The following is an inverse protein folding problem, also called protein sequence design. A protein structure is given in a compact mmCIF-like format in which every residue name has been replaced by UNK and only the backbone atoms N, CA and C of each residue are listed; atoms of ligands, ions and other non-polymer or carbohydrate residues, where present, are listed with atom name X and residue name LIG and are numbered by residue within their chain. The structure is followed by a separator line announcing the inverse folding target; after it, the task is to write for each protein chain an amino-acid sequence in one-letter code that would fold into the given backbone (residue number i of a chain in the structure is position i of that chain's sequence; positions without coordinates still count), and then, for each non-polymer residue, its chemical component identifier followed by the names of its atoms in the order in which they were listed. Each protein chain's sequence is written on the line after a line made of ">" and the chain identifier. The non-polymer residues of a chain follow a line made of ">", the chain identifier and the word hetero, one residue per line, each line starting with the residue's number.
data_IF_608429582875
#
_entry.id   IF_608429582875
#
_cell.length_a   1.000
_cell.length_b   1.000
_cell.length_c   1.000
_cell.angle_alpha   90.00
_cell.angle_beta   90.00
_cell.angle_gamma   90.00
#
_symmetry.space_group_name_H-M   'P 1'
#
loop_
_entity.id
_entity.type
_entity.pdbx_description
1 polymer ?
#
# COMPACT_ATOMS: atom_id res chain seq x y z
N UNK A 1 -37.93 -34.51 -55.47
CA UNK A 1 -38.18 -33.53 -54.51
C UNK A 1 -38.49 -33.95 -52.78
N UNK A 2 -37.82 -33.94 -51.93
CA UNK A 2 -37.38 -34.38 -50.50
C UNK A 2 -36.42 -34.26 -50.02
N UNK A 3 -36.05 -33.03 -49.46
CA UNK A 3 -34.32 -33.11 -48.62
C UNK A 3 -34.55 -31.70 -48.30
N UNK A 4 -36.13 -31.41 -46.87
CA UNK A 4 -36.33 -30.17 -46.41
C UNK A 4 -36.81 -30.41 -45.21
N UNK A 5 -36.27 -30.82 -43.89
CA UNK A 5 -36.57 -31.59 -42.48
C UNK A 5 -35.94 -31.85 -41.49
N UNK A 6 -34.78 -31.36 -41.71
CA UNK A 6 -33.87 -32.19 -40.63
C UNK A 6 -32.67 -30.81 -39.98
N UNK A 7 -32.90 -29.94 -40.19
CA UNK A 7 -31.93 -28.73 -39.37
C UNK A 7 -32.43 -28.18 -38.21
N UNK A 8 -34.11 -28.40 -38.03
CA UNK A 8 -33.52 -27.61 -36.83
C UNK A 8 -34.24 -28.01 -35.64
N UNK A 9 -33.20 -29.16 -34.88
CA UNK A 9 -33.62 -29.65 -33.85
C UNK A 9 -31.79 -30.28 -33.10
N UNK A 10 -31.26 -29.15 -33.60
CA UNK A 10 -29.97 -28.46 -32.60
C UNK A 10 -30.40 -27.85 -31.26
N UNK A 11 -30.70 -28.65 -29.93
CA UNK A 11 -31.10 -28.23 -28.97
C UNK A 11 -30.44 -26.92 -28.89
N UNK A 12 -31.00 -26.00 -27.80
CA UNK A 12 -30.15 -24.87 -27.39
C UNK A 12 -29.39 -25.62 -26.25
N UNK A 13 -28.31 -26.00 -26.59
CA UNK A 13 -27.30 -26.21 -25.76
C UNK A 13 -26.94 -24.56 -24.45
N UNK A 14 -27.53 -24.82 -23.50
CA UNK A 14 -27.45 -24.14 -22.58
C UNK A 14 -26.73 -23.41 -22.27
N UNK A 15 -25.86 -22.74 -22.52
CA UNK A 15 -24.67 -22.06 -22.48
C UNK A 15 -23.81 -21.96 -21.04
N UNK A 16 -24.82 -21.94 -20.21
CA UNK A 16 -24.50 -22.47 -18.74
C UNK A 16 -23.96 -23.81 -17.99
N UNK A 17 -24.20 -24.44 -19.12
CA UNK A 17 -23.45 -25.40 -18.45
C UNK A 17 -22.26 -26.19 -19.11
N UNK A 18 -21.79 -25.32 -19.83
CA UNK A 18 -20.15 -26.00 -19.75
C UNK A 18 -19.53 -25.67 -18.65
N UNK A 19 -18.61 -26.73 -18.26
CA UNK A 19 -17.93 -26.92 -16.95
C UNK A 19 -17.00 -25.39 -17.38
N UNK A 20 -16.72 -24.61 -16.10
CA UNK A 20 -15.42 -23.85 -16.22
C UNK A 20 -14.24 -24.34 -16.65
N UNK A 21 -13.84 -23.27 -17.69
CA UNK A 21 -12.64 -23.67 -18.24
C UNK A 21 -11.45 -23.60 -17.44
N UNK A 22 -11.49 -22.95 -16.30
CA UNK A 22 -10.61 -22.94 -15.87
C UNK A 22 -10.71 -23.21 -13.69
N UNK A 23 -10.14 -23.93 -13.17
CA UNK A 23 -10.40 -24.29 -12.07
C UNK A 23 -9.94 -23.23 -10.95
N UNK A 24 -10.81 -22.53 -10.07
CA UNK A 24 -10.81 -21.62 -8.59
C UNK A 24 -9.33 -21.70 -8.29
N UNK A 25 -8.63 -20.93 -8.52
CA UNK A 25 -6.95 -21.26 -8.19
C UNK A 25 -7.22 -19.96 -6.62
N UNK A 26 -8.25 -19.89 -5.82
CA UNK A 26 -8.37 -19.15 -4.90
C UNK A 26 -7.28 -19.59 -3.74
N UNK A 27 -6.28 -18.88 -3.80
CA UNK A 27 -5.03 -18.63 -3.31
C UNK A 27 -5.32 -17.95 -1.57
N UNK A 28 -5.27 -18.49 -0.57
CA UNK A 28 -5.43 -18.17 0.99
C UNK A 28 -4.78 -16.94 0.68
N UNK A 29 -5.80 -15.77 1.27
CA UNK A 29 -5.37 -14.21 1.57
C UNK A 29 -4.91 -14.49 2.99
N UNK A 30 -3.29 -14.57 2.86
CA UNK A 30 -2.68 -14.03 3.80
C UNK A 30 -3.29 -13.22 4.99
N UNK A 31 -4.44 -12.89 5.14
CA UNK A 31 -5.19 -11.88 6.05
C UNK A 31 -3.87 -11.59 6.83
N UNK A 32 -3.13 -10.64 6.94
CA UNK A 32 -2.16 -10.04 8.19
C UNK A 32 -2.49 -9.57 9.16
N UNK A 33 -2.26 -9.94 10.43
CA UNK A 33 -3.15 -9.66 11.74
C UNK A 33 -3.61 -8.16 12.30
N UNK A 34 -2.98 -7.17 10.79
CA UNK A 34 -3.16 -5.92 10.86
C UNK A 34 -4.38 -5.82 10.34
N UNK A 35 -4.83 -6.21 9.25
CA UNK A 35 -6.12 -6.20 8.52
C UNK A 35 -7.10 -6.86 9.78
N UNK A 36 -7.27 -7.32 10.56
CA UNK A 36 -7.95 -8.16 11.02
C UNK A 36 -8.36 -7.17 12.63
N UNK A 37 -6.87 -6.32 12.86
CA UNK A 37 -7.23 -5.56 13.66
C UNK A 37 -7.45 -4.17 13.49
N UNK A 38 -7.36 -3.50 12.17
CA UNK A 38 -7.83 -2.50 11.61
C UNK A 38 -9.16 -2.79 11.51
N UNK A 39 -9.78 -3.80 11.11
CA UNK A 39 -11.25 -4.11 10.59
C UNK A 39 -12.35 -4.62 12.07
N UNK A 40 -11.81 -4.38 13.02
CA UNK A 40 -12.00 -4.64 14.44
C UNK A 40 -12.15 -3.26 15.08
N UNK A 41 -11.94 -2.39 14.36
CA UNK A 41 -12.13 -0.86 14.88
C UNK A 41 -13.73 -0.65 13.86
N UNK A 42 -14.69 0.03 14.62
CA UNK A 42 -15.79 0.84 13.72
C UNK A 42 -16.00 1.54 12.65
N UNK A 43 -16.41 1.10 11.89
CA UNK A 43 -15.92 2.22 10.49
C UNK A 43 -16.58 3.82 11.08
N UNK A 44 -17.07 3.51 11.90
CA UNK A 44 -17.60 5.37 12.30
C UNK A 44 -16.35 5.65 13.14
N UNK A 45 -15.51 4.98 13.86
CA UNK A 45 -14.47 5.74 14.43
C UNK A 45 -13.12 6.08 13.51
N UNK A 46 -13.41 4.92 12.37
CA UNK A 46 -12.19 5.22 11.87
C UNK A 46 -12.33 6.28 10.57
N UNK A 47 -13.58 6.50 10.10
CA UNK A 47 -13.94 7.64 9.38
C UNK A 47 -13.93 9.05 10.47
N UNK A 48 -13.88 8.81 11.88
CA UNK A 48 -13.82 10.13 12.64
C UNK A 48 -12.20 10.45 12.55
N UNK A 49 -11.60 9.29 12.90
CA UNK A 49 -10.04 9.20 12.92
C UNK A 49 -9.45 9.88 11.52
N UNK A 50 -9.93 9.52 10.27
CA UNK A 50 -9.55 10.26 9.22
C UNK A 50 -9.52 11.58 9.05
N UNK A 51 -10.40 11.93 9.73
CA UNK A 51 -11.39 13.13 9.58
C UNK A 51 -10.75 14.18 10.32
N UNK A 52 -10.09 13.75 11.36
CA UNK A 52 -9.30 14.29 12.14
C UNK A 52 -7.91 14.48 12.12
N UNK A 53 -7.39 13.52 11.22
CA UNK A 53 -6.25 13.81 10.54
C UNK A 53 -6.15 14.70 9.82
N UNK A 54 -6.74 14.46 8.73
CA UNK A 54 -7.23 15.26 7.47
C UNK A 54 -7.49 16.67 7.72
N UNK A 55 -8.45 17.11 8.39
CA UNK A 55 -8.08 18.28 9.28
C UNK A 55 -7.08 18.87 10.30
N UNK A 56 -6.43 18.20 10.47
CA UNK A 56 -5.11 18.58 11.66
C UNK A 56 -4.09 18.60 10.28
N UNK A 57 -3.81 18.01 9.05
CA UNK A 57 -3.11 18.10 7.73
C UNK A 57 -3.27 19.89 7.53
N UNK A 58 -4.88 20.23 7.23
CA UNK A 58 -5.20 20.56 6.68
C UNK A 58 -5.25 22.33 7.21
N UNK A 59 -5.21 22.13 8.69
CA UNK A 59 -4.94 23.44 9.86
C UNK A 59 -3.45 23.65 9.59
N UNK A 60 -2.65 22.90 9.97
CA UNK A 60 -1.13 22.91 10.36
C UNK A 60 -0.55 23.47 8.81
N UNK A 61 -0.82 23.08 7.49
CA UNK A 61 -0.49 23.79 5.93
C UNK A 61 -1.02 25.02 6.21
N UNK A 62 -1.97 25.40 6.65
CA UNK A 62 -2.52 26.68 6.66
C UNK A 62 -1.83 27.82 7.66
N UNK A 63 -1.69 27.26 8.60
CA UNK A 63 -0.76 27.91 8.96
C UNK A 63 0.79 28.10 8.74
N UNK A 64 1.20 27.28 7.88
CA UNK A 64 2.66 27.43 7.51
C UNK A 64 2.53 27.86 6.31
N UNK A 65 1.92 27.75 5.40
CA UNK A 65 2.21 28.46 4.11
C UNK A 65 1.23 28.18 3.09
N UNK A 66 0.76 29.23 2.05
CA UNK A 66 -0.15 28.82 1.20
C UNK A 66 -0.23 27.77 -0.09
N UNK A 67 1.07 27.77 -0.12
CA UNK A 67 1.45 26.72 -1.55
C UNK A 67 1.30 25.70 -0.86
N UNK A 68 1.46 25.06 0.14
CA UNK A 68 1.10 23.56 0.74
C UNK A 68 -0.55 23.48 0.59
N UNK A 69 -1.09 24.39 1.20
CA UNK A 69 -2.80 24.55 0.78
C UNK A 69 -2.97 24.55 -0.78
N UNK A 70 -2.68 24.97 -1.48
CA UNK A 70 -2.71 24.75 -3.29
C UNK A 70 -2.45 23.47 -3.53
N UNK A 71 -1.15 22.70 -3.52
CA UNK A 71 -0.73 21.52 -3.89
C UNK A 71 -1.67 20.24 -2.90
N UNK A 72 -2.17 20.49 -1.64
CA UNK A 72 -3.40 19.49 -1.32
C UNK A 72 -4.77 19.71 -1.82
N UNK A 73 -5.35 20.77 -1.96
CA UNK A 73 -6.44 21.04 -2.68
C UNK A 73 -6.78 19.91 -4.47
N UNK A 74 -5.23 21.01 -5.02
CA UNK A 74 -5.07 19.09 -6.05
C UNK A 74 -5.00 18.55 -5.90
N UNK A 75 -4.53 17.68 -4.95
CA UNK A 75 -4.59 16.10 -4.81
C UNK A 75 -6.07 15.67 -4.20
N UNK A 76 -6.40 16.36 -3.58
CA UNK A 76 -7.54 16.09 -3.46
C UNK A 76 -8.90 16.01 -4.63
N UNK A 77 -9.05 17.05 -5.28
CA UNK A 77 -9.40 16.77 -6.62
C UNK A 77 -9.25 15.92 -7.38
N UNK A 78 -7.81 15.59 -7.73
CA UNK A 78 -7.22 13.98 -8.55
C UNK A 78 -7.59 13.24 -7.79
N UNK A 79 -7.79 12.70 -6.36
CA UNK A 79 -8.62 11.72 -5.73
C UNK A 79 -9.83 11.68 -5.96
N UNK A 80 -10.69 12.37 -5.43
CA UNK A 80 -12.24 12.89 -6.11
C UNK A 80 -12.60 12.09 -7.15
N UNK A 81 -11.48 12.78 -8.30
CA UNK A 81 -11.88 12.33 -9.93
C UNK A 81 -11.49 10.69 -9.95
N UNK A 82 -10.26 10.33 -9.31
CA UNK A 82 -9.98 9.20 -9.54
C UNK A 82 -11.35 8.02 -9.26
N UNK A 83 -11.66 8.29 -7.95
CA UNK A 83 -12.81 7.28 -7.40
C UNK A 83 -13.90 7.67 -8.17
N UNK A 84 -14.41 8.93 -8.69
CA UNK A 84 -15.34 8.96 -9.87
C UNK A 84 -15.49 8.10 -10.84
N UNK A 85 -14.57 7.89 -11.71
CA UNK A 85 -14.12 7.54 -12.70
C UNK A 85 -14.38 5.66 -12.50
N UNK A 86 -13.64 5.31 -11.22
CA UNK A 86 -13.81 4.31 -11.09
C UNK A 86 -15.60 3.71 -10.17
N UNK A 87 -16.07 4.74 -9.95
CA UNK A 87 -17.62 4.12 -9.79
C UNK A 87 -18.38 4.05 -10.90
N UNK A 88 -18.20 5.28 -11.77
CA UNK A 88 -18.73 4.94 -13.18
C UNK A 88 -18.45 4.03 -14.13
N UNK A 89 -17.02 3.35 -13.96
CA UNK A 89 -16.41 2.70 -15.00
C UNK A 89 -16.83 1.11 -14.72
N UNK A 90 -16.91 0.97 -12.83
CA UNK A 90 -17.61 -0.20 -12.42
C UNK A 90 -19.45 -0.62 -12.44
N UNK A 91 -19.97 0.72 -12.67
CA UNK A 91 -21.36 0.62 -13.01
C UNK A 91 -21.58 0.31 -14.56
N UNK A 92 -20.91 -0.25 -15.32
CA UNK A 92 -21.52 -1.14 -16.51
C UNK A 92 -21.30 -2.28 -16.51
N UNK A 93 -22.24 -2.58 -16.87
CA UNK A 93 -22.53 -4.30 -17.09
C UNK A 93 -21.25 -5.18 -17.49
N UNK A 94 -21.05 -6.48 -16.64
CA UNK A 94 -19.98 -7.16 -17.23
C UNK A 94 -20.11 -8.27 -18.31
N UNK A 95 -21.17 -7.71 -18.74
CA UNK A 95 -21.44 -8.59 -20.46
C UNK A 95 -22.21 -10.40 -20.06
N UNK A 96 -21.74 -10.77 -20.95
CA UNK A 96 -22.25 -12.52 -21.24
C UNK A 96 -21.52 -13.16 -19.67
N UNK A 97 -22.48 -14.37 -19.10
CA UNK A 97 -21.43 -15.07 -18.26
C UNK A 97 -20.35 -15.73 -18.75
N UNK A 98 -19.82 -15.80 -20.12
CA UNK A 98 -18.73 -16.46 -20.65
C UNK A 98 -17.17 -15.16 -20.26
N UNK A 99 -17.79 -13.74 -20.38
CA UNK A 99 -16.70 -12.90 -20.71
C UNK A 99 -16.11 -12.43 -18.79
N UNK A 100 -17.36 -12.67 -18.22
CA UNK A 100 -17.56 -12.65 -16.45
C UNK A 100 -16.15 -14.00 -16.12
N UNK A 101 -16.43 -15.15 -16.59
CA UNK A 101 -15.69 -15.82 -16.04
C UNK A 101 -13.83 -15.80 -16.85
N UNK A 102 -13.94 -15.13 -18.06
CA UNK A 102 -12.34 -14.98 -18.18
C UNK A 102 -11.81 -14.00 -17.78
N UNK A 103 -12.93 -12.57 -17.18
CA UNK A 103 -11.96 -11.61 -16.69
C UNK A 103 -11.85 -11.73 -15.37
N UNK A 104 -12.71 -12.79 -14.49
CA UNK A 104 -12.42 -13.40 -13.16
C UNK A 104 -11.47 -13.93 -12.97
N UNK A 105 -10.60 -14.77 -14.35
CA UNK A 105 -9.37 -15.41 -14.17
C UNK A 105 -8.30 -14.81 -15.04
N UNK A 106 -8.58 -13.43 -15.38
CA UNK A 106 -7.48 -12.55 -15.54
C UNK A 106 -7.55 -11.91 -14.33
N UNK A 107 -8.20 -11.28 -13.43
CA UNK A 107 -8.03 -10.60 -11.88
C UNK A 107 -7.17 -11.43 -11.46
N UNK A 108 -7.33 -12.93 -11.10
CA UNK A 108 -6.93 -13.76 -10.12
C UNK A 108 -5.44 -13.88 -10.64
N UNK A 109 -5.32 -14.41 -11.88
CA UNK A 109 -3.81 -14.33 -12.74
C UNK A 109 -3.05 -13.05 -12.28
N UNK A 110 -3.60 -11.64 -12.16
CA UNK A 110 -3.03 -10.68 -12.04
C UNK A 110 -2.97 -10.12 -10.67
N UNK A 111 -3.90 -10.72 -9.47
CA UNK A 111 -3.19 -10.60 -8.01
C UNK A 111 -1.95 -11.61 -7.51
N UNK A 112 -2.15 -12.67 -8.17
CA UNK A 112 -1.17 -13.85 -8.10
C UNK A 112 0.76 -13.12 -8.89
N UNK A 113 0.42 -12.30 -9.80
CA UNK A 113 1.60 -11.77 -10.56
C UNK A 113 2.21 -10.75 -9.15
N UNK A 114 1.10 -10.03 -9.23
CA UNK A 114 1.13 -8.86 -7.97
C UNK A 114 1.73 -9.16 -6.47
N UNK A 115 1.22 -10.48 -6.23
CA UNK A 115 1.14 -10.82 -4.92
C UNK A 115 3.03 -11.41 -4.97
N UNK A 116 3.24 -12.16 -6.05
CA UNK A 116 4.81 -12.52 -5.77
C UNK A 116 5.76 -11.49 -6.23
N UNK A 117 5.65 -10.57 -7.05
CA UNK A 117 6.61 -9.20 -6.96
C UNK A 117 6.63 -8.36 -6.17
N UNK A 118 5.48 -7.95 -5.85
CA UNK A 118 5.57 -6.76 -4.92
C UNK A 118 6.00 -7.61 -3.79
N UNK A 119 5.73 -8.95 -3.10
CA UNK A 119 6.21 -9.56 -1.95
C UNK A 119 7.89 -9.63 -1.95
N UNK A 120 8.61 -9.58 -3.46
CA UNK A 120 10.08 -10.03 -3.34
C UNK A 120 10.73 -8.37 -3.49
N UNK A 121 9.55 -7.00 -4.25
CA UNK A 121 10.24 -5.85 -4.20
C UNK A 121 10.26 -5.48 -2.67
N UNK A 122 9.37 -5.71 -1.38
CA UNK A 122 9.32 -5.33 -0.79
C UNK A 122 10.32 -5.99 0.53
N UNK A 123 10.78 -7.21 0.19
CA UNK A 123 11.89 -8.09 0.94
C UNK A 123 12.84 -6.93 0.61
N UNK A 124 13.49 -6.96 -0.51
CA UNK A 124 14.47 -5.89 -0.83
C UNK A 124 14.49 -4.84 -0.48
N UNK A 125 13.29 -4.15 -0.48
CA UNK A 125 13.39 -2.52 0.08
C UNK A 125 13.46 -2.47 1.47
N UNK A 126 12.62 -3.18 2.38
CA UNK A 126 12.94 -3.45 3.56
C UNK A 126 14.72 -3.84 4.16
N UNK A 127 15.17 -4.38 3.59
CA UNK A 127 16.99 -4.80 3.40
C UNK A 127 17.39 -3.77 2.88
N UNK A 128 17.05 -3.17 2.29
CA UNK A 128 17.78 -1.87 1.44
C UNK A 128 17.64 -0.30 2.69
N UNK A 129 16.62 -0.18 3.00
CA UNK A 129 16.10 0.44 4.12
C UNK A 129 17.00 0.20 5.29
N UNK A 130 16.99 -0.95 5.61
CA UNK A 130 18.09 -1.20 7.05
C UNK A 130 19.29 -0.84 6.55
N UNK A 131 20.02 -1.00 5.26
CA UNK A 131 21.64 -0.88 5.87
C UNK A 131 21.86 0.10 5.52
N UNK A 132 21.07 1.44 4.86
CA UNK A 132 20.77 2.59 4.77
C UNK A 132 21.08 3.48 6.02
N UNK A 133 19.99 2.89 7.03
CA UNK A 133 19.92 3.01 8.53
C UNK A 133 21.09 2.75 8.83
N UNK A 134 21.79 2.07 8.65
CA UNK A 134 22.86 1.17 9.21
C UNK A 134 24.00 2.29 9.16
N UNK A 135 24.03 2.49 8.19
CA UNK A 135 25.09 3.40 7.36
C UNK A 135 25.30 4.79 8.03
N UNK A 136 24.17 5.09 7.95
CA UNK A 136 23.76 6.77 8.49
C UNK A 136 23.97 6.35 10.04
N UNK A 137 23.74 5.54 10.68
CA UNK A 137 24.28 5.93 12.37
C UNK A 137 25.53 5.52 12.40
N UNK A 138 26.50 4.81 12.26
CA UNK A 138 27.54 4.46 11.95
C UNK A 138 28.47 5.52 11.45
N UNK A 139 27.88 6.58 10.79
CA UNK A 139 28.76 7.99 9.97
C UNK A 139 28.78 8.90 11.09
N UNK A 140 29.85 9.46 11.73
CA UNK A 140 30.05 10.47 12.45
C UNK A 140 29.48 11.70 11.45
N UNK A 141 28.59 12.52 12.26
CA UNK A 141 28.34 13.70 11.60
C UNK A 141 29.31 14.62 11.62
N UNK A 142 29.72 15.74 10.63
CA UNK A 142 30.68 16.45 10.41
C UNK A 142 30.36 17.29 11.53
N UNK A 143 31.08 18.85 11.86
CA UNK A 143 31.13 19.46 12.48
C UNK A 143 30.23 20.80 12.29
N UNK A 144 30.00 20.62 11.14
CA UNK A 144 28.95 21.75 10.14
C UNK A 144 27.46 21.46 10.78
N UNK A 145 26.80 20.24 10.77
CA UNK A 145 25.81 19.69 10.94
C UNK A 145 25.41 19.57 12.20
N UNK A 146 26.10 19.87 13.22
CA UNK A 146 25.82 20.44 14.94
C UNK A 146 25.32 21.13 14.98
N UNK A 147 25.93 22.23 14.58
CA UNK A 147 25.48 23.71 14.33
C UNK A 147 23.79 23.79 13.59
N UNK A 148 23.28 23.05 12.94
CA UNK A 148 22.18 23.33 12.14
C UNK A 148 20.89 22.59 13.14
N UNK A 149 21.33 21.88 14.59
CA UNK A 149 20.28 21.59 15.39
C UNK A 149 19.80 20.35 14.76
N UNK A 150 20.13 19.51 13.83
CA UNK A 150 19.74 18.56 12.99
C UNK A 150 19.70 17.03 13.83
N UNK A 151 21.24 17.45 14.35
CA UNK A 151 21.61 16.07 14.93
C UNK A 151 21.30 15.70 16.53
N UNK A 152 20.52 16.39 16.69
CA UNK A 152 19.31 16.08 18.76
C UNK A 152 17.63 15.25 18.20
N UNK A 153 17.23 15.67 16.67
CA UNK A 153 16.25 15.01 16.76
C UNK A 153 15.94 13.28 16.20
N UNK A 154 17.33 13.53 15.07
CA UNK A 154 17.26 12.28 14.33
C UNK A 154 18.12 11.30 15.21
N UNK A 155 18.90 12.01 16.50
CA UNK A 155 19.68 10.59 17.45
C UNK A 155 18.70 10.05 18.22
N UNK A 156 17.68 10.70 19.24
CA UNK A 156 16.65 10.05 19.91
C UNK A 156 15.98 9.18 19.26
N UNK A 157 15.14 9.55 18.19
CA UNK A 157 14.63 8.19 17.58
C UNK A 157 15.13 6.93 16.68
N UNK A 158 16.34 6.82 16.55
CA UNK A 158 16.93 5.97 16.26
C UNK A 158 17.26 4.69 16.93
N UNK A 159 17.88 5.76 18.54
CA UNK A 159 18.52 5.08 19.48
C UNK A 159 17.06 4.62 20.23
N UNK A 160 16.16 4.64 20.52
CA UNK A 160 15.13 4.45 21.14
C UNK A 160 14.86 2.81 20.10
N UNK A 161 14.81 2.87 18.76
CA UNK A 161 14.77 2.32 17.86
C UNK A 161 15.79 0.51 18.23
N UNK A 162 16.93 1.02 18.30
CA UNK A 162 18.04 -0.18 18.79
C UNK A 162 18.07 -0.23 20.07
N UNK A 163 17.57 0.44 20.97
CA UNK A 163 17.50 -0.07 22.41
C UNK A 163 16.09 -1.25 22.78
N UNK A 164 15.20 -0.55 21.62
CA UNK A 164 14.02 -2.26 22.05
C UNK A 164 14.38 -3.20 21.40
N UNK A 165 15.58 -3.40 20.41
CA UNK A 165 15.83 -4.45 19.97
C UNK A 165 17.67 -5.06 20.56
N UNK A 166 18.17 -4.42 21.42
CA UNK A 166 19.54 -4.85 22.02
C UNK A 166 19.49 -4.36 23.47
N UNK A 167 19.53 -5.24 24.35
CA UNK A 167 20.38 -4.79 25.91
C UNK A 167 21.69 -4.17 26.26
N UNK A 168 22.05 -3.82 27.06
CA UNK A 168 22.59 -2.23 27.28
C UNK A 168 24.35 -3.07 26.81
N UNK A 169 24.90 -2.39 25.58
CA UNK A 169 26.06 -2.21 26.02
C UNK A 169 27.02 -1.23 26.43
N UNK A 170 27.35 -1.40 27.80
CA UNK A 170 27.79 -0.60 28.97
C UNK A 170 28.92 -0.29 28.12
N UNK A 171 29.57 1.14 28.75
CA UNK A 171 30.96 1.89 28.79
C UNK A 171 31.64 1.65 27.61
N UNK A 172 32.37 2.90 27.24
CA UNK A 172 33.90 3.34 27.26
C UNK A 172 33.95 4.63 26.73
N UNK A 173 34.16 5.56 27.71
CA UNK A 173 34.98 6.94 27.99
C UNK A 173 36.47 6.52 27.28
N UNK A 174 37.17 7.26 26.60
CA UNK A 174 38.14 7.90 26.37
C UNK A 174 38.78 9.35 26.05
N UNK A 175 38.54 10.13 26.75
CA UNK A 175 39.89 11.00 26.18
C UNK A 175 40.06 12.25 25.57
N UNK A 176 39.92 13.05 26.04
CA UNK A 176 39.69 14.36 25.27
C UNK A 176 41.18 15.15 24.38
N UNK A 177 40.95 16.15 24.35
CA UNK A 177 42.63 16.77 23.55
C UNK A 177 42.15 18.65 23.85
N UNK A 178 42.30 19.45 24.67
CA UNK A 178 42.86 20.89 24.70
C UNK A 178 43.27 21.22 23.50
N UNK A 179 43.17 22.24 22.60
CA UNK A 179 44.28 22.95 22.28
C UNK A 179 43.34 24.62 22.14
N UNK A 180 44.69 25.56 22.61
CA UNK A 180 44.52 26.78 22.71
C UNK A 180 44.49 27.13 20.81
#
# INVERSE_FOLDING_TARGET
>A
MMMDGDVEQASPMSYTDRPRTFPDMRSKTYSPLIIQILRNLNVRALSVLLLLIFGGIFYMGARTSPIILFVFVVCIISFMLSVYLTKWVLAKDEGPPEMVQISDAVRDGAEGFFRTQYGTISKMAFLLAFVILCIYLFRNLTPQQEASGLGRTMSECGYQFVLMCGSPVLLDDPQGKHCR
#
